data_IF_236070220764
#
_entry.id   IF_236070220764
#
_cell.length_a   1.000
_cell.length_b   1.000
_cell.length_c   1.000
_cell.angle_alpha   90.00
_cell.angle_beta   90.00
_cell.angle_gamma   90.00
#
_symmetry.space_group_name_H-M   'P 1'
#
loop_
_entity.id
_entity.type
_entity.pdbx_description
1 polymer ?
#
# COMPACT_ATOMS: atom_id res chain seq x y z
N UNK A 1 5.09 -10.14 -1.80
CA UNK A 1 4.45 -8.68 -2.40
C UNK A 1 5.09 -7.58 -1.06
N UNK A 2 6.14 -7.13 -1.59
CA UNK A 2 6.86 -5.93 -0.57
C UNK A 2 5.76 -4.66 -0.74
N UNK A 3 5.76 -3.62 0.23
CA UNK A 3 5.27 -2.80 0.11
C UNK A 3 5.25 -1.40 -0.83
N UNK A 4 6.81 -1.48 -1.28
CA UNK A 4 7.23 -0.95 -2.45
C UNK A 4 6.45 -1.44 -4.05
N UNK A 5 6.47 -2.76 -3.39
CA UNK A 5 5.79 -3.44 -5.48
C UNK A 5 4.67 -2.96 -5.12
N UNK A 6 3.70 -3.03 -4.26
CA UNK A 6 2.22 -2.44 -3.94
C UNK A 6 2.27 -0.98 -4.75
N UNK A 7 3.00 -0.09 -3.94
CA UNK A 7 2.99 1.39 -4.27
C UNK A 7 3.46 1.40 -5.91
N UNK A 8 4.46 0.63 -6.25
CA UNK A 8 4.80 0.71 -8.05
C UNK A 8 3.48 0.01 -8.44
N UNK A 9 2.97 -0.51 -8.18
CA UNK A 9 1.54 -1.66 -8.98
C UNK A 9 0.41 -0.11 -8.85
N UNK A 10 0.18 1.02 -7.92
CA UNK A 10 -0.86 1.77 -8.01
C UNK A 10 -0.30 3.24 -7.95
N UNK A 11 0.98 3.60 -8.76
CA UNK A 11 2.04 4.20 -9.49
C UNK A 11 1.27 4.13 -11.39
N UNK A 12 1.07 2.54 -11.47
CA UNK A 12 1.33 2.00 -12.92
C UNK A 12 0.15 2.57 -13.39
N UNK A 13 -1.26 1.97 -12.45
CA UNK A 13 -2.62 2.23 -12.62
C UNK A 13 -3.25 3.64 -12.47
N UNK A 14 -2.83 4.11 -11.84
CA UNK A 14 -2.82 5.88 -11.85
C UNK A 14 -2.14 6.19 -13.42
N UNK A 15 -1.05 5.73 -14.05
CA UNK A 15 -0.41 6.02 -15.33
C UNK A 15 -1.36 5.30 -16.34
N UNK A 16 -1.71 4.46 -16.67
CA UNK A 16 -2.74 3.29 -17.16
C UNK A 16 -4.21 4.30 -17.01
N UNK A 17 -4.76 4.34 -15.80
CA UNK A 17 -6.36 5.35 -16.03
C UNK A 17 -5.58 6.59 -16.72
N UNK A 18 -4.74 7.36 -17.05
CA UNK A 18 -4.60 8.82 -16.88
C UNK A 18 -4.63 9.72 -15.74
N UNK A 19 -5.56 8.97 -14.73
CA UNK A 19 -5.41 10.03 -13.32
C UNK A 19 -4.51 10.28 -12.67
N UNK A 20 -3.80 11.21 -11.98
CA UNK A 20 -3.39 11.74 -10.99
C UNK A 20 -3.86 10.56 -9.36
N UNK A 21 -3.34 10.01 -8.69
CA UNK A 21 -3.81 9.16 -7.63
C UNK A 21 -2.67 10.27 -6.20
N UNK A 22 -3.64 10.87 -5.67
CA UNK A 22 -3.19 11.42 -4.29
C UNK A 22 -3.29 10.46 -3.08
N UNK A 23 -1.72 10.21 -2.24
CA UNK A 23 -2.29 9.47 -1.22
C UNK A 23 -2.67 10.26 -0.29
N UNK A 24 -3.70 9.59 -0.02
CA UNK A 24 -4.34 9.91 1.87
C UNK A 24 -3.67 9.41 2.91
N UNK A 25 -3.79 7.92 2.92
CA UNK A 25 -3.30 7.02 4.02
C UNK A 25 -2.68 6.03 3.68
N UNK A 26 -1.70 5.37 4.05
CA UNK A 26 -1.07 4.06 4.34
C UNK A 26 -1.44 3.97 5.78
N UNK A 27 -1.90 2.12 5.49
CA UNK A 27 -3.01 1.52 6.83
C UNK A 27 -1.76 -0.01 6.32
N UNK A 28 -2.36 -0.64 7.36
CA UNK A 28 -1.80 -2.14 7.61
C UNK A 28 -2.70 -3.17 8.44
N UNK A 29 -2.11 -3.73 8.97
CA UNK A 29 -2.35 -4.46 10.01
C UNK A 29 -2.81 -3.97 10.99
N UNK A 30 -4.14 -4.21 12.00
CA UNK A 30 -4.55 -4.11 13.12
C UNK A 30 -3.76 -4.45 14.36
N UNK A 31 -3.76 -4.09 15.66
CA UNK A 31 -3.22 -4.36 16.67
C UNK A 31 -3.75 -5.78 17.20
N UNK A 32 -4.80 -6.64 16.80
CA UNK A 32 -4.70 -7.95 17.22
C UNK A 32 -4.38 -8.46 16.03
N UNK A 33 -3.19 -8.14 14.95
CA UNK A 33 -2.53 -9.06 13.95
C UNK A 33 -0.92 -7.76 13.48
N UNK A 34 -0.26 -8.01 14.62
CA UNK A 34 0.89 -7.27 14.93
C UNK A 34 2.23 -7.83 14.33
N UNK A 35 2.90 -7.13 13.01
CA UNK A 35 3.55 -7.36 12.45
C UNK A 35 4.90 -7.54 13.19
N UNK A 36 6.03 -8.56 12.86
CA UNK A 36 7.45 -8.42 13.90
C UNK A 36 7.98 -7.85 13.05
N UNK A 37 9.18 -6.85 12.94
CA UNK A 37 10.42 -6.04 12.69
C UNK A 37 11.15 -7.14 12.11
N UNK A 38 11.91 -7.97 13.23
CA UNK A 38 12.56 -8.91 12.42
C UNK A 38 11.95 -9.75 11.05
N UNK A 39 11.21 -9.96 10.84
CA UNK A 39 10.18 -10.92 9.90
C UNK A 39 9.47 -10.45 8.89
N UNK A 40 10.34 -9.66 8.40
CA UNK A 40 9.12 -9.10 6.97
C UNK A 40 8.08 -9.91 6.51
N UNK A 41 8.14 -11.30 6.88
CA UNK A 41 6.71 -12.25 6.00
C UNK A 41 5.74 -11.60 7.08
N UNK A 42 5.83 -11.53 7.93
CA UNK A 42 4.65 -11.25 8.73
C UNK A 42 3.51 -10.05 8.13
N UNK A 43 4.51 -8.99 7.96
CA UNK A 43 3.68 -7.89 7.14
C UNK A 43 3.14 -8.09 5.56
N UNK A 44 2.46 -8.64 5.47
CA UNK A 44 1.50 -9.11 4.59
C UNK A 44 0.49 -8.19 4.05
N UNK A 45 -0.41 -7.48 5.06
CA UNK A 45 -1.78 -6.44 5.00
C UNK A 45 -0.64 -5.08 4.27
N UNK A 46 -1.37 -4.32 3.28
CA UNK A 46 -1.22 -3.48 2.74
C UNK A 46 -1.78 -3.00 2.21
N UNK A 47 -2.59 -1.24 3.37
CA UNK A 47 -4.19 -0.98 2.42
C UNK A 47 -3.26 0.92 1.90
N UNK A 48 -3.78 1.26 1.03
CA UNK A 48 -3.24 2.91 0.49
C UNK A 48 -5.20 3.22 0.41
N UNK A 49 -5.50 4.12 0.84
CA UNK A 49 -6.21 5.08 0.73
C UNK A 49 -5.66 6.20 -0.02
N UNK A 50 -6.38 6.21 -1.23
CA UNK A 50 -6.18 7.31 -2.30
C UNK A 50 -7.39 8.03 -3.01
N UNK A 51 -6.94 9.43 -3.26
CA UNK A 51 -7.75 9.93 -3.71
C UNK A 51 -7.42 10.42 -5.05
N UNK A 52 -8.38 10.17 -6.43
CA UNK A 52 -8.08 10.12 -7.85
C UNK A 52 -8.85 11.72 -8.09
N UNK A 53 -7.58 12.19 -9.03
CA UNK A 53 -7.78 13.58 -9.27
C UNK A 53 -8.42 13.72 -10.92
#
# INVERSE_FOLDING_TARGET
MSEELFREALISAGQASGRKLRLLQVSGQSLDHPALLAMPETRYLKCFVVQAA
#
